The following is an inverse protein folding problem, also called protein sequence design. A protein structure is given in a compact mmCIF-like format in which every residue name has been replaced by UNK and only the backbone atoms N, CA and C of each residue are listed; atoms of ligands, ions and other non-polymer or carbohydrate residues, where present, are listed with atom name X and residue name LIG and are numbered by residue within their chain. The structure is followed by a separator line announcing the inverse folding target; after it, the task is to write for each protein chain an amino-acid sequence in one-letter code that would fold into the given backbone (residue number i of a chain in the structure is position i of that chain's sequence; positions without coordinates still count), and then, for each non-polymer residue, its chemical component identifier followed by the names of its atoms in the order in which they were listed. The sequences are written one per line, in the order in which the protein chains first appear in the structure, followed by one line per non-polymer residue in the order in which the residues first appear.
data_IF_881359860307
#
_entry.id   IF_881359860307
#
_cell.length_a   1.000
_cell.length_b   1.000
_cell.length_c   1.000
_cell.angle_alpha   90.00
_cell.angle_beta   90.00
_cell.angle_gamma   90.00
#
_symmetry.space_group_name_H-M   'P 1'
#
loop_
_entity.id
_entity.type
_entity.pdbx_description
1 polymer ?
#
# COMPACT_ATOMS: atom_id res chain seq x y z
N UNK A 1 28.53 11.91 -15.45
CA UNK A 1 28.76 10.33 -15.12
C UNK A 1 27.83 10.19 -14.00
N UNK A 2 27.31 9.46 -13.72
CA UNK A 2 26.33 8.41 -12.86
C UNK A 2 27.48 7.97 -11.74
N UNK A 3 27.28 8.40 -10.57
CA UNK A 3 27.68 7.29 -9.86
C UNK A 3 27.47 5.86 -10.09
N UNK A 4 28.33 4.68 -9.97
CA UNK A 4 28.20 3.17 -10.34
C UNK A 4 26.79 2.92 -9.58
N UNK A 5 27.02 2.82 -8.22
CA UNK A 5 25.43 2.78 -7.11
C UNK A 5 24.15 3.09 -7.21
N UNK A 6 24.58 4.47 -8.23
CA UNK A 6 23.08 4.80 -8.32
C UNK A 6 22.35 4.42 -9.93
N UNK A 7 23.36 4.26 -10.22
CA UNK A 7 22.44 3.27 -11.75
C UNK A 7 22.24 2.00 -11.38
N UNK A 8 22.72 1.29 -10.41
CA UNK A 8 22.34 0.10 -9.71
C UNK A 8 21.25 -0.03 -8.97
N UNK A 9 21.04 0.79 -8.44
CA UNK A 9 19.81 1.27 -7.56
C UNK A 9 18.64 1.07 -8.53
N UNK A 10 18.42 2.42 -9.75
CA UNK A 10 17.69 2.57 -10.81
C UNK A 10 17.06 1.13 -11.73
N UNK A 11 18.51 0.84 -11.50
CA UNK A 11 18.01 -0.78 -12.28
C UNK A 11 17.49 -2.05 -11.39
N UNK A 12 17.75 -1.96 -10.28
CA UNK A 12 16.99 -3.01 -9.23
C UNK A 12 15.59 -2.56 -8.76
N UNK A 13 15.46 -1.04 -8.93
CA UNK A 13 13.89 -0.52 -8.81
C UNK A 13 13.13 -1.07 -9.87
N UNK A 14 13.24 -0.47 -11.00
CA UNK A 14 13.06 -1.08 -12.48
C UNK A 14 12.29 -1.99 -12.16
N UNK A 15 13.63 -3.54 -12.59
CA UNK A 15 13.30 -4.78 -12.37
C UNK A 15 12.13 -4.75 -11.32
N UNK A 16 12.53 -4.67 -10.16
CA UNK A 16 11.56 -5.01 -8.94
C UNK A 16 9.90 -4.51 -9.76
N UNK A 17 9.61 -3.15 -10.00
CA UNK A 17 8.59 -2.62 -10.64
C UNK A 17 7.59 -3.64 -11.52
N UNK A 18 8.64 -4.25 -12.72
CA UNK A 18 8.52 -5.09 -13.73
C UNK A 18 8.04 -6.15 -13.22
N UNK A 19 8.81 -7.00 -12.36
CA UNK A 19 8.63 -8.06 -11.64
C UNK A 19 6.86 -8.33 -11.11
N UNK A 20 6.71 -7.32 -9.87
CA UNK A 20 5.68 -7.34 -9.57
C UNK A 20 4.59 -6.88 -10.47
N UNK A 21 4.67 -5.96 -11.78
CA UNK A 21 3.91 -5.54 -12.09
C UNK A 21 2.97 -7.21 -13.15
N UNK A 22 4.19 -8.01 -13.23
CA UNK A 22 3.85 -9.40 -13.96
C UNK A 22 3.68 -10.47 -13.70
N UNK A 23 3.92 -10.50 -12.31
CA UNK A 23 3.44 -11.44 -10.74
C UNK A 23 1.74 -11.82 -10.79
N UNK A 24 1.61 -13.27 -10.75
CA UNK A 24 -0.37 -12.98 -10.24
C UNK A 24 -0.12 -12.57 -8.72
N UNK A 25 -1.32 -11.89 -8.98
CA UNK A 25 -2.01 -11.23 -7.48
C UNK A 25 -2.37 -12.42 -6.96
N UNK A 26 -1.49 -12.28 -5.50
CA UNK A 26 -1.12 -12.86 -4.57
C UNK A 26 -2.65 -13.04 -3.34
N UNK A 27 -3.07 -11.35 -3.50
CA UNK A 27 -4.55 -11.13 -3.42
C UNK A 27 -5.81 -11.21 -3.82
N UNK A 28 -6.14 -12.19 -3.89
CA UNK A 28 -7.65 -12.80 -5.02
C UNK A 28 -8.97 -11.94 -4.36
N UNK A 29 -9.06 -10.53 -4.88
CA UNK A 29 -10.69 -10.17 -4.16
C UNK A 29 -11.70 -10.50 -5.31
N UNK A 30 -12.54 -11.69 -4.75
CA UNK A 30 -13.15 -12.42 -5.79
C UNK A 30 -14.50 -11.49 -6.06
N UNK A 31 -15.31 -10.75 -5.55
CA UNK A 31 -16.37 -9.61 -5.61
C UNK A 31 -15.79 -7.75 -5.07
N UNK A 32 -14.97 -7.45 -6.33
CA UNK A 32 -13.97 -5.72 -6.60
C UNK A 32 -15.40 -5.03 -6.11
N UNK A 33 -16.00 -4.89 -6.93
CA UNK A 33 -17.58 -3.75 -6.87
C UNK A 33 -17.94 -4.13 -6.07
N UNK A 34 -18.67 -5.48 -4.87
CA UNK A 34 -18.66 -5.26 -3.62
C UNK A 34 -18.07 -4.80 -2.45
N UNK A 35 -16.46 -5.01 -2.55
CA UNK A 35 -15.96 -4.01 -1.48
C UNK A 35 -15.84 -3.02 -1.85
N UNK A 36 -15.56 -2.22 -2.67
CA UNK A 36 -15.69 -0.97 -3.16
C UNK A 36 -17.10 -0.49 -2.33
N UNK A 37 -18.57 -0.80 -3.10
CA UNK A 37 -19.60 -0.19 -2.47
C UNK A 37 -19.53 -0.50 -0.84
N UNK A 38 -19.19 -1.53 -0.12
CA UNK A 38 -18.98 -1.49 1.63
C UNK A 38 -18.12 -0.59 1.74
N UNK A 39 -16.87 -0.50 1.37
CA UNK A 39 -15.75 0.85 1.47
C UNK A 39 -16.48 2.20 1.84
N UNK A 40 -17.17 2.30 0.85
CA UNK A 40 -18.12 3.37 0.86
C UNK A 40 -19.18 3.68 2.23
N UNK A 41 -20.11 2.43 1.90
CA UNK A 41 -21.18 2.37 3.18
C UNK A 41 -20.62 2.12 4.42
N UNK A 42 -19.06 2.00 4.63
CA UNK A 42 -18.58 1.81 6.09
C UNK A 42 -18.09 3.17 6.44
N UNK A 43 -17.85 3.64 5.52
CA UNK A 43 -17.19 5.27 5.57
C UNK A 43 -17.71 6.46 5.42
N UNK A 44 -18.96 5.76 5.72
CA UNK A 44 -20.54 7.27 4.97
C UNK A 44 -20.25 8.21 3.93
N UNK A 45 -19.45 7.53 2.58
CA UNK A 45 -18.96 8.79 1.68
C UNK A 45 -19.48 7.83 0.15
N UNK A 46 -19.60 8.72 -0.39
CA UNK A 46 -19.60 8.60 -1.87
C UNK A 46 -18.88 8.95 -2.79
N UNK A 47 -17.94 7.42 -3.13
CA UNK A 47 -16.61 8.30 -4.01
C UNK A 47 -16.91 8.33 -5.55
N UNK A 48 -16.73 9.52 -6.13
CA UNK A 48 -16.77 9.77 -7.32
C UNK A 48 -16.13 8.18 -8.49
N UNK A 49 -16.64 8.22 -9.58
CA UNK A 49 -16.30 7.37 -10.78
C UNK A 49 -14.57 6.87 -10.76
N UNK A 50 -14.03 8.32 -10.74
CA UNK A 50 -11.93 7.81 -10.89
C UNK A 50 -11.85 7.14 -9.55
N UNK A 51 -12.48 7.60 -8.19
CA UNK A 51 -12.18 6.94 -6.94
C UNK A 51 -12.44 5.80 -7.16
N UNK A 52 -13.60 5.41 -6.86
CA UNK A 52 -14.28 3.77 -7.67
C UNK A 52 -13.27 3.09 -8.37
N UNK A 53 -12.98 3.95 -9.59
CA UNK A 53 -11.54 2.94 -10.84
C UNK A 53 -10.35 2.87 -10.11
N UNK A 54 -9.27 4.13 -8.93
CA UNK A 54 -8.97 3.44 -8.24
C UNK A 54 -8.65 2.67 -7.12
N UNK A 55 -9.97 2.45 -6.62
CA UNK A 55 -10.00 1.56 -5.20
C UNK A 55 -10.17 0.06 -5.89
N UNK A 56 -11.05 0.00 -7.03
CA UNK A 56 -10.84 -0.82 -7.59
C UNK A 56 -9.34 -1.73 -8.41
N UNK A 57 -8.72 -0.87 -9.16
CA UNK A 57 -7.62 -0.80 -9.41
C UNK A 57 -6.64 -1.46 -8.71
N UNK A 58 -6.38 -0.74 -7.65
CA UNK A 58 -5.72 -1.28 -6.14
C UNK A 58 -6.17 -2.39 -5.93
N UNK A 59 -7.40 -3.05 -5.82
CA UNK A 59 -7.57 -4.61 -5.52
C UNK A 59 -7.10 -5.38 -6.52
N UNK A 60 -6.89 -4.58 -7.62
CA UNK A 60 -6.68 -5.86 -8.78
C UNK A 60 -5.20 -5.76 -9.25
N UNK A 61 -4.22 -5.23 -8.49
CA UNK A 61 -3.06 -4.59 -8.97
C UNK A 61 -1.96 -4.75 -7.83
N UNK A 62 -0.69 -5.69 -8.54
CA UNK A 62 0.34 -5.51 -7.22
C UNK A 62 1.13 -4.52 -6.72
N UNK A 63 0.94 -4.00 -8.13
CA UNK A 63 1.34 -2.12 -7.42
C UNK A 63 0.85 -1.18 -8.39
N UNK A 64 0.51 -0.04 -7.76
CA UNK A 64 -0.58 1.16 -8.33
C UNK A 64 0.51 2.20 -7.37
N UNK A 65 0.15 3.51 -8.43
CA UNK A 65 0.72 4.83 -8.30
C UNK A 65 -0.54 5.87 -8.08
N UNK A 66 -0.65 6.12 -7.49
CA UNK A 66 -1.74 7.31 -7.36
C UNK A 66 -1.20 8.53 -6.88
N UNK A 67 -1.39 9.82 -7.74
CA UNK A 67 -0.88 10.91 -7.92
C UNK A 67 -2.37 11.97 -7.98
N UNK A 68 -1.56 12.76 -7.37
CA UNK A 68 -2.54 14.45 -7.45
C UNK A 68 -2.08 15.34 -6.64
N UNK A 69 -2.74 16.60 -6.76
CA UNK A 69 -2.33 17.70 -6.42
C UNK A 69 -2.91 17.92 -4.90
N UNK A 70 -2.64 19.20 -4.10
CA UNK A 70 -3.08 18.77 -2.90
C UNK A 70 -4.94 18.98 -3.24
N UNK A 71 -5.45 18.71 -2.25
CA UNK A 71 -7.07 18.50 -1.64
C UNK A 71 -7.35 17.36 -2.91
N UNK A 72 -7.02 16.99 -3.89
CA UNK A 72 -7.84 15.98 -4.93
C UNK A 72 -7.97 15.02 -4.02
N UNK A 73 -8.69 14.99 -2.65
CA UNK A 73 -9.01 13.45 -2.37
C UNK A 73 -7.92 12.39 -1.96
N UNK A 74 -6.79 12.44 -2.29
CA UNK A 74 -5.96 11.38 -2.04
C UNK A 74 -6.24 10.39 -0.59
N UNK A 75 -6.11 11.27 0.19
CA UNK A 75 -6.42 11.08 1.78
C UNK A 75 -7.82 9.98 1.40
N UNK A 76 -8.59 10.83 1.35
CA UNK A 76 -10.23 9.78 1.07
C UNK A 76 -9.84 8.53 0.41
N UNK A 77 -9.22 8.89 -0.97
CA UNK A 77 -9.04 7.23 -1.89
C UNK A 77 -8.25 6.35 -1.02
N UNK A 78 -7.55 6.79 -0.41
CA UNK A 78 -6.55 5.99 0.82
C UNK A 78 -7.06 5.20 1.77
N UNK A 79 -8.26 5.78 2.34
CA UNK A 79 -9.24 5.65 3.33
C UNK A 79 -10.00 4.76 2.86
N UNK A 80 -10.57 4.71 1.51
CA UNK A 80 -11.17 3.83 0.92
C UNK A 80 -10.57 2.57 0.39
N UNK A 81 -9.05 2.35 -0.06
CA UNK A 81 -8.52 1.42 -0.54
C UNK A 81 -7.83 0.85 1.33
N UNK A 82 -7.84 0.85 2.60
CA UNK A 82 -7.52 0.92 3.68
C UNK A 82 -8.32 -0.38 3.59
N UNK A 83 -9.93 0.47 3.94
CA UNK A 83 -11.31 0.03 4.54
C UNK A 83 -11.50 -0.92 3.30
N UNK A 84 -11.66 -1.33 1.91
CA UNK A 84 -11.64 -2.47 0.69
C UNK A 84 -10.97 -3.26 1.18
N UNK A 85 -9.59 -3.81 1.56
CA UNK A 85 -8.64 -4.57 1.85
C UNK A 85 -8.79 -5.18 2.67
N UNK A 86 -9.07 -4.33 4.62
CA UNK A 86 -9.12 -5.11 5.52
C UNK A 86 -10.38 -5.94 5.76
N UNK A 87 -11.01 -6.50 5.03
CA UNK A 87 -12.23 -7.30 4.67
C UNK A 87 -11.61 -8.70 3.50
N UNK A 88 -10.45 -8.25 3.11
CA UNK A 88 -10.17 -9.07 1.94
C UNK A 88 -9.64 -10.61 2.87
N UNK A 89 -10.21 -11.57 2.62
CA UNK A 89 -9.89 -13.07 3.42
C UNK A 89 -8.94 -13.47 2.68
N UNK A 90 -8.01 -13.87 2.75
CA UNK A 90 -6.98 -14.64 2.05
C UNK A 90 -6.87 -16.10 3.04
N UNK A 91 -6.90 -17.06 1.67
CA UNK A 91 -6.86 -18.60 2.15
C UNK A 91 -5.27 -18.68 2.54
N UNK A 92 -4.86 -19.33 3.90
CA UNK A 92 -3.92 -19.54 4.57
C UNK A 92 -3.31 -21.15 4.06
N UNK A 93 -1.91 -20.97 3.86
CA UNK A 93 -1.46 -22.71 3.22
C UNK A 93 -1.93 -23.60 3.92
N UNK A 94 -2.62 -23.27 5.67
CA UNK A 94 -2.45 -24.68 6.33
C UNK A 94 -4.56 -24.95 5.90
N UNK A 95 -4.65 -24.14 4.91
CA UNK A 95 -6.60 -24.30 4.50
C UNK A 95 -7.47 -23.65 5.28
N UNK A 96 -6.92 -22.84 6.61
CA UNK A 96 -7.71 -21.86 7.17
C UNK A 96 -7.68 -20.58 6.22
N UNK A 97 -8.48 -19.36 6.46
CA UNK A 97 -8.47 -18.10 6.30
C UNK A 97 -7.95 -16.72 7.26
N UNK A 98 -7.61 -15.98 6.90
CA UNK A 98 -7.51 -14.99 7.99
C UNK A 98 -7.59 -13.40 6.91
N UNK A 99 -7.72 -12.18 7.60
CA UNK A 99 -7.99 -10.94 7.00
C UNK A 99 -6.83 -10.85 6.54
N UNK A 100 -6.69 -9.99 5.17
CA UNK A 100 -5.35 -8.86 4.80
C UNK A 100 -4.85 -8.12 5.98
N UNK A 101 -3.47 -8.28 5.45
CA UNK A 101 -2.49 -7.14 6.31
C UNK A 101 -2.30 -6.29 5.28
N UNK A 102 -2.94 -5.03 6.45
CA UNK A 102 -2.84 -3.37 5.26
C UNK A 102 -1.90 -3.05 6.12
N UNK A 103 -0.80 -2.62 5.71
CA UNK A 103 0.47 -1.42 6.58
C UNK A 103 0.01 0.30 5.86
N UNK A 104 0.12 0.40 6.22
CA UNK A 104 0.45 2.00 5.81
C UNK A 104 1.40 2.90 6.69
N UNK A 105 2.48 2.91 5.68
CA UNK A 105 3.95 4.13 6.15
C UNK A 105 4.24 5.37 5.45
N UNK A 106 4.51 6.00 6.20
CA UNK A 106 5.28 7.14 5.52
C UNK A 106 6.72 7.73 5.64
N UNK A 107 7.58 8.30 4.93
CA UNK A 107 8.63 8.79 5.56
C UNK A 107 8.81 9.50 6.31
N UNK A 108 8.17 10.48 6.82
CA UNK A 108 8.43 11.29 8.33
C UNK A 108 7.33 10.70 9.12
N UNK A 109 8.06 10.55 10.80
CA UNK A 109 7.06 10.61 12.35
C UNK A 109 6.10 11.69 11.66
N UNK A 110 6.01 12.82 11.17
CA UNK A 110 4.63 13.34 11.35
C UNK A 110 3.80 13.39 10.04
N UNK A 111 4.34 12.58 9.04
CA UNK A 111 3.32 12.23 8.30
C UNK A 111 2.36 10.98 8.61
N UNK A 112 3.15 9.81 8.95
CA UNK A 112 2.40 8.76 9.40
C UNK A 112 1.67 9.58 10.77
N UNK A 113 1.89 10.18 11.33
CA UNK A 113 0.94 10.55 12.48
C UNK A 113 -0.57 11.40 11.85
N UNK A 114 -0.08 11.97 11.27
CA UNK A 114 -1.27 12.61 9.78
C UNK A 114 -2.11 11.36 8.71
N UNK A 115 -1.40 10.90 8.79
CA UNK A 115 -1.74 9.64 7.98
C UNK A 115 -2.62 8.53 9.13
N UNK A 116 -2.21 8.18 10.29
CA UNK A 116 -3.04 7.83 10.87
C UNK A 116 -3.92 8.26 11.73
N UNK A 117 -4.12 9.43 11.72
CA UNK A 117 -5.76 10.44 12.56
C UNK A 117 -6.57 10.44 11.42
N UNK A 118 -6.19 10.04 10.12
CA UNK A 118 -6.67 10.08 8.52
C UNK A 118 -7.20 9.39 8.77
N UNK A 119 -6.77 7.65 8.59
CA UNK A 119 -7.55 6.42 8.45
C UNK A 119 -7.72 6.21 9.29
N UNK A 120 -7.47 6.50 10.11
CA UNK A 120 -8.01 6.05 11.73
C UNK A 120 -7.80 4.41 11.87
N UNK A 121 -6.52 4.13 12.01
CA UNK A 121 -5.37 2.69 11.95
C UNK A 121 -3.93 3.78 12.11
N UNK A 122 -3.48 2.71 13.00
CA UNK A 122 -1.85 3.20 13.30
C UNK A 122 -1.07 3.23 11.08
N UNK A 123 -0.23 4.22 11.11
CA UNK A 123 0.26 4.00 10.37
C UNK A 123 1.92 5.06 10.77
N UNK A 124 2.93 3.97 10.27
CA UNK A 124 4.20 3.99 10.87
C UNK A 124 5.56 4.32 9.64
N UNK A 125 6.38 4.77 10.04
CA UNK A 125 7.48 5.44 9.27
C UNK A 125 8.12 4.74 8.40
N UNK A 126 8.31 4.49 7.36
CA UNK A 126 9.14 3.26 6.45
C UNK A 126 9.98 2.94 7.27
N UNK A 127 11.12 3.64 8.19
CA UNK A 127 12.14 2.94 8.87
C UNK A 127 11.83 1.96 9.94
N UNK A 128 10.60 2.53 10.76
CA UNK A 128 10.18 1.49 11.64
C UNK A 128 9.25 0.25 10.85
N UNK A 129 8.61 0.03 9.88
CA UNK A 129 8.24 -1.14 8.73
C UNK A 129 9.16 -1.90 8.22
N UNK A 130 10.60 -1.13 8.21
CA UNK A 130 11.51 -1.79 7.97
C UNK A 130 12.33 -2.41 9.08
N UNK A 131 12.19 -1.91 9.99
CA UNK A 131 12.91 -2.23 11.37
C UNK A 131 13.97 -1.74 11.40
N UNK A 132 14.63 -0.70 11.07
CA UNK A 132 15.61 0.05 11.16
C UNK A 132 16.31 0.12 12.41
N UNK A 133 17.80 -0.36 11.99
CA UNK A 133 18.83 -0.35 13.49
C UNK A 133 19.70 0.21 12.79
N UNK A 134 20.49 0.17 13.74
CA UNK A 134 22.22 0.50 13.65
C UNK A 134 23.04 -0.29 12.45
N UNK A 135 22.66 -1.31 12.27
CA UNK A 135 23.21 -2.36 10.90
C UNK A 135 22.46 -2.33 9.91
N UNK A 136 21.58 -1.02 9.53
CA UNK A 136 20.40 -1.22 8.38
C UNK A 136 19.04 -1.58 8.56
N UNK A 137 18.38 -2.03 7.66
CA UNK A 137 16.91 -2.50 7.60
C UNK A 137 16.78 -3.66 7.92
N UNK A 138 16.26 -4.38 8.92
CA UNK A 138 16.01 -6.03 9.35
C UNK A 138 14.83 -6.67 8.32
N UNK A 139 14.31 -5.37 7.94
CA UNK A 139 13.20 -6.12 7.13
C UNK A 139 13.69 -5.73 5.17
N UNK A 140 13.89 -7.06 4.86
CA UNK A 140 14.40 -7.37 3.49
C UNK A 140 13.72 -7.99 1.82
N UNK A 141 14.07 -8.67 1.03
CA UNK A 141 13.99 -9.55 0.26
C UNK A 141 13.72 -11.26 0.86
N UNK A 142 14.72 -11.21 1.69
CA UNK A 142 14.81 -12.32 2.55
C UNK A 142 13.72 -12.44 3.52
N UNK A 143 13.45 -11.38 4.25
CA UNK A 143 12.74 -11.22 5.61
C UNK A 143 11.75 -10.39 5.23
N UNK A 144 10.68 -10.45 4.60
CA UNK A 144 10.14 -9.36 4.14
C UNK A 144 9.08 -8.90 5.20
N UNK A 145 8.52 -7.24 4.88
CA UNK A 145 7.58 -6.84 5.65
C UNK A 145 5.98 -7.68 5.89
N UNK A 146 5.85 -7.30 7.20
CA UNK A 146 4.60 -8.87 7.59
C UNK A 146 3.54 -8.23 6.94
N UNK A 147 3.15 -7.71 6.04
CA UNK A 147 2.20 -7.15 5.51
C UNK A 147 1.77 -7.68 4.09
N UNK A 148 0.43 -7.63 3.55
CA UNK A 148 -0.56 -8.40 2.55
C UNK A 148 -0.47 -7.72 1.48
N UNK A 149 -0.67 -5.90 2.25
CA UNK A 149 -0.75 -4.66 1.38
C UNK A 149 -0.03 -3.57 1.74
N UNK A 150 0.99 -3.28 1.59
CA UNK A 150 1.73 -2.21 1.75
C UNK A 150 1.03 -0.77 0.85
N UNK A 151 1.21 0.48 1.85
CA UNK A 151 0.06 2.07 1.32
C UNK A 151 1.74 2.99 1.74
N UNK A 152 2.31 3.27 1.14
CA UNK A 152 3.17 4.57 1.57
C UNK A 152 2.29 5.84 0.72
N UNK A 153 2.75 6.42 1.89
CA UNK A 153 1.92 7.54 1.65
C UNK A 153 3.35 9.10 1.52
N UNK A 154 2.98 10.06 1.19
CA UNK A 154 3.74 11.06 0.42
C UNK A 154 5.68 10.32 -0.40
N UNK A 155 5.10 9.39 -1.14
CA UNK A 155 6.34 8.58 -1.58
C UNK A 155 7.15 9.63 -2.02
N UNK A 156 6.50 10.70 -2.70
CA UNK A 156 7.48 12.25 -3.44
C UNK A 156 8.79 12.14 -2.52
N UNK A 157 9.05 11.91 -1.04
CA UNK A 157 9.77 12.59 -0.06
C UNK A 157 11.17 11.20 -0.07
N UNK A 158 10.75 10.28 -0.49
CA UNK A 158 11.78 8.79 -0.70
C UNK A 158 12.46 9.05 -1.51
N UNK A 159 13.94 8.88 -0.94
CA UNK A 159 15.16 8.76 -2.00
C UNK A 159 15.87 7.53 -1.48
#
# INVERSE_FOLDING_TARGET
MFARWLYEVERQVAAALVERRTEQTHVQVEAVEAAVQRAEGELGITLDARQRDAVAMALKSNVMVVTGGPGTGKTTLTKAIVRAFGRVMLRTADGGGRRARVLVCAPTGKAAKRASEAIGCEAVTIHRALEWGPGGPKRDADNPVEADVLIVDEVSMVD
#
